data_IF_471711120354
#
_entry.id   IF_471711120354
#
_cell.length_a   1.000
_cell.length_b   1.000
_cell.length_c   1.000
_cell.angle_alpha   90.00
_cell.angle_beta   90.00
_cell.angle_gamma   90.00
#
_symmetry.space_group_name_H-M   'P 1'
#
loop_
_entity.id
_entity.type
_entity.pdbx_description
1 polymer ?
#
# COMPACT_ATOMS: atom_id res chain seq x y z
N UNK A 1 8.91 -13.44 -9.13
CA UNK A 1 9.13 -14.41 -8.16
C UNK A 1 9.66 -13.90 -7.03
N UNK A 2 8.89 -13.50 -5.46
CA UNK A 2 9.43 -13.07 -4.73
C UNK A 2 10.64 -14.39 -4.02
N UNK A 3 11.62 -13.56 -3.60
CA UNK A 3 12.53 -14.31 -2.95
C UNK A 3 12.38 -15.42 -1.48
N UNK A 4 12.70 -16.84 -1.94
CA UNK A 4 12.13 -17.64 -1.17
C UNK A 4 12.45 -17.79 0.35
N UNK A 5 13.93 -17.07 0.43
CA UNK A 5 14.45 -16.78 1.82
C UNK A 5 14.24 -15.69 2.00
N UNK A 6 14.43 -14.74 1.48
CA UNK A 6 13.90 -12.73 1.87
C UNK A 6 12.70 -12.11 0.96
N UNK A 7 11.83 -12.40 1.32
CA UNK A 7 10.36 -11.97 0.24
C UNK A 7 10.74 -10.41 0.69
N UNK A 8 10.73 -9.39 -0.46
CA UNK A 8 10.82 -8.32 0.25
C UNK A 8 8.84 -7.34 -0.32
N UNK A 9 8.50 -6.90 0.62
CA UNK A 9 7.27 -5.90 0.00
C UNK A 9 7.68 -4.44 -0.09
N UNK A 10 7.16 -3.83 -1.26
CA UNK A 10 7.80 -2.68 -1.58
C UNK A 10 6.04 -1.82 -1.29
N UNK A 11 6.29 -0.58 -0.41
CA UNK A 11 5.19 0.07 0.00
C UNK A 11 5.66 0.97 -0.13
N UNK A 12 4.57 2.40 -0.93
CA UNK A 12 4.84 3.42 -1.14
C UNK A 12 4.90 4.39 -0.46
N UNK A 13 5.94 5.24 0.00
CA UNK A 13 5.77 6.10 1.55
C UNK A 13 4.56 7.12 1.11
N UNK A 14 4.65 7.82 -0.23
CA UNK A 14 3.84 8.95 -0.15
C UNK A 14 2.12 8.39 -0.05
N UNK A 15 2.12 7.11 -0.25
CA UNK A 15 0.58 7.03 -0.08
C UNK A 15 -0.25 7.02 1.37
N UNK A 16 -1.41 7.47 1.57
CA UNK A 16 -2.26 7.27 2.82
C UNK A 16 -1.66 6.11 4.07
N UNK A 17 -2.06 6.60 5.31
CA UNK A 17 -1.76 4.99 5.71
C UNK A 17 -2.76 3.54 5.67
N UNK A 18 -3.98 4.12 5.65
CA UNK A 18 -4.56 3.07 4.79
C UNK A 18 -4.63 2.46 3.83
N UNK A 19 -3.92 3.28 2.57
CA UNK A 19 -3.33 2.05 1.63
C UNK A 19 -2.29 1.73 1.51
N UNK A 20 -1.16 2.46 2.79
CA UNK A 20 0.05 1.14 2.57
C UNK A 20 -0.38 -0.11 3.22
N UNK A 21 -1.41 -0.40 3.97
CA UNK A 21 -1.79 -1.12 5.06
C UNK A 21 -1.77 -2.23 4.01
N UNK A 22 -3.03 -1.51 3.32
CA UNK A 22 -3.99 -2.27 2.54
C UNK A 22 -2.68 -3.52 1.32
N UNK A 23 -1.94 -2.44 0.64
CA UNK A 23 -0.91 -2.97 0.08
C UNK A 23 -0.24 -3.59 0.14
N UNK A 24 0.48 -3.67 1.92
CA UNK A 24 0.87 -4.22 2.38
C UNK A 24 0.52 -6.14 2.68
N UNK A 25 -0.84 -6.12 3.00
CA UNK A 25 -1.51 -7.05 3.50
C UNK A 25 -2.11 -7.65 2.25
N UNK A 26 -2.18 -6.99 0.90
CA UNK A 26 -2.28 -7.48 -0.50
C UNK A 26 -0.96 -8.36 -1.22
N UNK A 27 0.10 -7.26 -0.99
CA UNK A 27 1.22 -8.29 -1.16
C UNK A 27 1.67 -9.48 -0.69
N UNK A 28 0.96 -9.88 1.06
CA UNK A 28 1.59 -10.81 2.06
C UNK A 28 0.81 -11.79 1.30
N UNK A 29 -0.43 -11.32 1.21
CA UNK A 29 -1.23 -12.54 -0.02
C UNK A 29 -1.10 -13.02 -0.97
N UNK A 30 -0.21 -12.24 -2.25
CA UNK A 30 0.61 -12.78 -2.90
C UNK A 30 1.98 -13.61 -2.99
N UNK A 31 2.68 -13.33 -1.38
CA UNK A 31 3.73 -13.93 -0.96
C UNK A 31 2.74 -15.94 -0.21
N UNK A 32 2.06 -15.48 -0.05
CA UNK A 32 1.02 -16.82 0.49
C UNK A 32 1.20 -18.01 -0.51
N UNK A 33 0.48 -17.19 -1.59
CA UNK A 33 0.11 -17.29 -3.35
C UNK A 33 1.10 -18.58 -3.67
N UNK A 34 2.56 -18.18 -3.86
CA UNK A 34 3.52 -19.19 -3.98
C UNK A 34 3.91 -18.75 -5.38
N UNK A 35 2.88 -17.82 -6.07
CA UNK A 35 2.95 -17.50 -7.26
C UNK A 35 3.55 -16.24 -7.98
N UNK A 36 4.33 -16.74 -9.02
CA UNK A 36 4.77 -15.59 -9.72
C UNK A 36 3.86 -14.62 -10.29
N UNK A 37 3.58 -13.40 -9.83
CA UNK A 37 2.85 -12.13 -10.70
C UNK A 37 2.64 -11.14 -10.28
N UNK A 38 4.16 -10.02 -11.16
CA UNK A 38 4.14 -9.05 -11.03
C UNK A 38 2.61 -8.62 -11.77
N UNK A 39 1.53 -7.99 -11.46
CA UNK A 39 0.82 -7.69 -12.78
C UNK A 39 0.13 -6.32 -12.03
N UNK A 40 0.14 -5.19 -12.49
CA UNK A 40 -0.47 -4.20 -12.67
C UNK A 40 -1.74 -4.20 -11.88
N UNK A 41 -2.57 -3.54 -10.72
CA UNK A 41 -3.20 -3.27 -10.27
C UNK A 41 -4.19 -2.46 -11.02
N UNK A 42 -5.15 -3.03 -11.98
CA UNK A 42 -6.15 -2.11 -12.21
C UNK A 42 -7.39 -2.68 -11.49
N UNK A 43 -8.05 -1.78 -10.58
CA UNK A 43 -9.36 -2.14 -9.86
C UNK A 43 -10.60 -2.80 -10.66
N UNK A 44 -10.43 -2.61 -11.98
CA UNK A 44 -11.95 -2.17 -12.45
C UNK A 44 -12.39 -3.51 -13.72
N UNK A 45 -11.46 -4.86 -13.22
CA UNK A 45 -12.09 -5.60 -14.07
C UNK A 45 -12.62 -7.22 -13.11
N UNK A 46 -14.22 -7.60 -13.19
CA UNK A 46 -14.64 -8.44 -12.87
C UNK A 46 -14.01 -10.08 -13.15
N UNK A 47 -12.97 -9.41 -14.20
CA UNK A 47 -12.40 -10.61 -14.85
C UNK A 47 -10.69 -10.40 -14.33
N UNK A 48 -10.22 -9.96 -13.18
CA UNK A 48 -8.76 -10.08 -13.09
C UNK A 48 -7.87 -11.37 -12.69
N UNK A 49 -6.33 -11.60 -13.06
CA UNK A 49 -6.03 -12.87 -12.91
C UNK A 49 -6.99 -13.20 -11.47
N UNK A 50 -6.82 -14.69 -11.17
CA UNK A 50 -7.50 -15.49 -10.53
C UNK A 50 -6.71 -14.60 -8.80
N UNK A 51 -5.52 -14.52 -8.66
CA UNK A 51 -4.20 -14.00 -7.40
C UNK A 51 -4.73 -12.85 -7.19
N UNK A 52 -4.93 -12.08 -8.15
CA UNK A 52 -5.34 -10.48 -7.93
C UNK A 52 -6.79 -10.56 -6.78
N UNK A 53 -7.49 -11.39 -7.53
CA UNK A 53 -8.74 -10.72 -7.38
C UNK A 53 -8.72 -11.69 -5.57
N UNK A 54 -8.28 -12.54 -5.36
CA UNK A 54 -8.22 -13.51 -3.67
C UNK A 54 -7.34 -12.23 -3.52
N UNK A 55 -6.21 -11.93 -3.32
CA UNK A 55 -5.15 -11.36 -2.84
C UNK A 55 -5.90 -9.75 -2.08
N UNK A 56 -7.08 -9.27 -3.50
CA UNK A 56 -7.88 -8.17 -2.66
C UNK A 56 -8.45 -8.82 -1.53
N UNK A 57 -9.71 -10.31 -2.23
CA UNK A 57 -10.29 -10.51 -0.84
C UNK A 57 -9.49 -10.67 0.05
N UNK A 58 -8.62 -11.29 0.34
CA UNK A 58 -7.71 -11.47 1.65
C UNK A 58 -7.49 -10.26 2.18
N UNK A 59 -7.39 -9.15 1.36
CA UNK A 59 -6.61 -7.59 2.35
C UNK A 59 -7.71 -7.12 2.82
N UNK A 60 -9.65 -7.42 2.12
CA UNK A 60 -10.62 -6.54 2.35
C UNK A 60 -11.27 -7.61 3.26
N UNK A 61 -11.13 -8.57 3.79
CA UNK A 61 -11.89 -9.91 4.73
C UNK A 61 -10.74 -9.21 5.96
N UNK A 62 -8.99 -8.97 5.98
CA UNK A 62 -8.43 -9.00 7.65
C UNK A 62 -8.15 -7.56 7.56
N UNK A 63 -8.91 -6.29 6.88
CA UNK A 63 -8.94 -4.94 7.36
C UNK A 63 -10.61 -4.66 7.54
N UNK A 64 -11.47 -5.37 7.00
CA UNK A 64 -12.67 -5.27 6.98
C UNK A 64 -13.57 -6.55 7.05
N UNK A 65 -13.49 -6.95 8.21
CA UNK A 65 -14.40 -8.62 8.51
C UNK A 65 -15.45 -9.05 8.13
N UNK A 66 -16.61 -9.10 7.22
CA UNK A 66 -17.37 -9.24 6.77
C UNK A 66 -18.51 -9.38 7.91
N UNK A 67 -18.54 -10.11 8.67
CA UNK A 67 -19.19 -10.42 10.31
C UNK A 67 -19.08 -9.42 10.95
N UNK A 68 -17.83 -8.79 11.23
CA UNK A 68 -17.87 -7.10 11.80
C UNK A 68 -18.66 -6.15 11.40
N UNK A 69 -18.31 -5.99 9.88
CA UNK A 69 -19.01 -4.94 9.36
C UNK A 69 -20.83 -5.25 9.34
N UNK A 70 -21.28 -6.60 9.31
CA UNK A 70 -22.90 -6.68 9.21
C UNK A 70 -23.12 -6.27 10.55
N UNK A 71 -22.60 -6.17 11.44
CA UNK A 71 -22.94 -6.16 13.09
C UNK A 71 -22.64 -4.76 13.47
N UNK A 72 -22.20 -3.87 12.66
CA UNK A 72 -22.03 -2.37 12.66
C UNK A 72 -22.90 -1.47 11.45
N UNK A 73 -23.04 -2.10 10.99
CA UNK A 73 -23.83 -1.61 9.61
C UNK A 73 -25.18 -1.20 10.17
N UNK A 74 -25.42 0.09 10.07
CA UNK A 74 -27.09 0.63 10.71
C UNK A 74 -27.83 0.61 9.40
N UNK A 75 -27.39 0.26 8.29
CA UNK A 75 -28.78 -0.46 7.57
C UNK A 75 -29.06 0.94 6.00
N UNK A 76 -28.51 1.58 6.64
CA UNK A 76 -28.60 2.85 4.91
C UNK A 76 -26.96 3.34 4.91
N UNK A 77 -27.11 3.26 3.50
CA UNK A 77 -25.75 3.25 3.12
C UNK A 77 -25.99 5.06 3.08
N UNK A 78 -25.29 5.93 3.59
CA UNK A 78 -25.23 7.40 3.58
C UNK A 78 -23.62 7.60 3.52
N UNK A 79 -23.23 8.97 3.29
CA UNK A 79 -21.86 9.43 3.35
C UNK A 79 -21.35 9.43 4.69
N UNK A 80 -22.42 10.10 5.73
CA UNK A 80 -22.05 9.89 7.17
C UNK A 80 -21.47 8.52 7.78
N UNK A 81 -22.29 7.38 7.10
CA UNK A 81 -21.91 5.58 7.66
C UNK A 81 -20.86 5.44 7.29
N UNK A 82 -20.52 5.77 5.62
CA UNK A 82 -19.27 5.27 4.85
C UNK A 82 -18.25 5.89 5.68
N UNK A 83 -18.13 7.38 5.92
CA UNK A 83 -17.04 7.71 6.31
C UNK A 83 -16.93 7.02 8.40
N UNK A 84 -17.84 7.34 8.87
CA UNK A 84 -17.97 6.08 10.16
C UNK A 84 -17.34 4.88 9.81
N UNK A 85 -17.47 3.79 9.27
CA UNK A 85 -17.13 2.90 8.95
C UNK A 85 -15.79 2.92 8.33
N UNK A 86 -15.13 3.89 7.67
CA UNK A 86 -14.05 3.78 6.55
C UNK A 86 -13.06 4.57 7.72
N UNK A 87 -13.57 5.38 8.76
CA UNK A 87 -12.87 5.78 10.37
C UNK A 87 -12.19 4.51 11.18
N UNK A 88 -13.60 3.80 11.28
CA UNK A 88 -13.84 2.92 12.30
C UNK A 88 -12.61 1.65 11.80
N UNK A 89 -12.67 1.56 10.77
CA UNK A 89 -11.77 -0.13 10.09
C UNK A 89 -10.46 0.96 9.26
N UNK A 90 -10.14 2.17 9.48
CA UNK A 90 -8.66 2.62 9.03
C UNK A 90 -8.69 2.39 7.56
N UNK A 91 -9.98 2.41 6.64
CA UNK A 91 -9.84 2.32 5.09
C UNK A 91 -10.81 3.53 4.41
N UNK A 92 -10.44 3.27 3.10
CA UNK A 92 -11.00 4.14 1.87
C UNK A 92 -13.02 3.97 2.38
N UNK A 93 -13.14 5.10 1.93
CA UNK A 93 -15.01 5.08 1.76
C UNK A 93 -15.47 3.94 0.44
N UNK A 94 -14.72 3.95 -0.37
CA UNK A 94 -14.59 3.01 -1.61
C UNK A 94 -14.53 1.39 -0.90
N UNK A 95 -13.75 1.48 -0.02
CA UNK A 95 -13.36 -0.02 -0.04
C UNK A 95 -14.22 -0.40 0.93
N UNK A 96 -14.91 0.70 1.95
CA UNK A 96 -16.50 0.24 2.64
C UNK A 96 -17.38 0.15 2.15
N UNK A 97 -17.65 0.52 0.68
CA UNK A 97 -18.88 0.52 -0.61
C UNK A 97 -18.94 -0.95 -1.24
N UNK A 98 -17.32 -1.05 -1.72
CA UNK A 98 -17.45 -2.92 -1.99
C UNK A 98 -17.49 -3.54 -1.50
N UNK A 99 -17.26 -3.73 0.14
CA UNK A 99 -17.83 -4.60 1.14
C UNK A 99 -19.30 -4.31 1.59
N UNK A 100 -19.83 -3.61 1.47
CA UNK A 100 -20.88 -3.40 1.87
C UNK A 100 -22.01 -4.24 0.78
N UNK A 101 -21.03 -4.08 -0.43
CA UNK A 101 -21.71 -5.04 -1.84
C UNK A 101 -21.85 -6.42 -1.88
N UNK A 102 -20.25 -6.96 -0.99
CA UNK A 102 -20.24 -8.02 -1.01
C UNK A 102 -20.87 -8.75 0.27
N UNK A 103 -21.22 -8.03 1.50
CA UNK A 103 -22.14 -8.28 2.43
C UNK A 103 -23.41 -8.45 2.28
N UNK A 104 -24.07 -8.25 0.47
CA UNK A 104 -24.87 -8.15 -0.13
C UNK A 104 -26.20 -7.42 0.18
N UNK A 105 -25.56 -6.05 0.99
CA UNK A 105 -26.21 -4.95 1.04
C UNK A 105 -26.63 -4.00 0.47
N UNK A 106 -26.03 -4.37 -1.05
CA UNK A 106 -26.21 -3.10 -2.05
C UNK A 106 -26.32 -4.34 -3.69
N UNK A 107 -27.17 -3.87 -3.82
CA UNK A 107 -27.28 -4.48 -5.28
C UNK A 107 -26.28 -4.25 -6.19
N UNK A 108 -26.24 -4.78 -7.36
CA UNK A 108 -24.82 -4.22 -8.20
C UNK A 108 -25.27 -2.80 -9.05
N UNK A 109 -26.65 -2.50 -9.04
CA UNK A 109 -26.82 -0.99 -9.56
C UNK A 109 -26.88 -0.20 -8.42
N UNK A 110 -27.35 -0.17 -7.11
CA UNK A 110 -26.83 0.45 -6.20
C UNK A 110 -25.65 0.77 -5.66
N UNK A 111 -24.68 -0.30 -5.91
CA UNK A 111 -23.11 -0.01 -5.81
C UNK A 111 -22.31 0.33 -6.62
N UNK A 112 -22.92 0.47 -7.92
CA UNK A 112 -21.95 1.16 -8.94
C UNK A 112 -22.51 2.74 -9.43
N UNK A 113 -23.99 3.27 -8.96
CA UNK A 113 -24.25 4.21 -8.40
C UNK A 113 -23.43 5.35 -7.09
N UNK A 114 -23.75 4.17 -6.21
CA UNK A 114 -22.82 5.08 -5.06
C UNK A 114 -20.68 5.31 -4.79
N UNK A 115 -20.83 3.94 -5.85
CA UNK A 115 -19.40 4.12 -5.73
C UNK A 115 -18.58 5.32 -6.70
N UNK A 116 -19.50 5.85 -8.24
CA UNK A 116 -19.01 6.38 -9.31
C UNK A 116 -19.58 8.10 -8.25
N UNK A 117 -20.78 8.25 -7.65
CA UNK A 117 -20.98 9.45 -6.68
C UNK A 117 -19.61 9.52 -5.70
N UNK A 118 -19.03 8.76 -5.04
CA UNK A 118 -18.58 8.81 -3.81
C UNK A 118 -16.86 9.00 -4.38
N UNK A 119 -16.55 8.12 -5.44
CA UNK A 119 -15.43 8.11 -6.50
C UNK A 119 -15.27 9.78 -6.70
N UNK A 120 -16.26 10.77 -7.34
CA UNK A 120 -16.14 11.92 -7.98
C UNK A 120 -16.10 12.81 -6.53
N UNK A 121 -16.49 12.42 -5.52
CA UNK A 121 -16.61 12.96 -3.97
C UNK A 121 -15.35 13.14 -3.35
N UNK A 122 -14.55 11.89 -3.74
CA UNK A 122 -13.20 11.71 -2.80
C UNK A 122 -12.17 12.54 -3.87
N UNK A 123 -12.52 12.25 -5.24
CA UNK A 123 -11.69 13.26 -6.31
C UNK A 123 -11.70 14.71 -6.18
N UNK A 124 -12.70 15.16 -5.93
CA UNK A 124 -13.17 16.52 -5.61
C UNK A 124 -12.14 16.74 -4.31
N UNK A 125 -12.09 16.56 -3.04
CA UNK A 125 -11.56 16.76 -2.42
C UNK A 125 -9.55 16.77 -2.47
N UNK A 126 -8.94 15.93 -3.25
CA UNK A 126 -7.77 15.63 -3.92
C UNK A 126 -7.19 16.86 -4.48
N UNK A 127 -8.07 17.29 -5.62
CA UNK A 127 -7.59 17.98 -6.48
C UNK A 127 -7.80 19.35 -5.51
N UNK A 128 -8.25 19.68 -4.67
CA UNK A 128 -8.47 20.73 -3.77
C UNK A 128 -7.16 20.94 -2.84
N UNK A 129 -6.94 19.46 -3.00
CA UNK A 129 -5.31 19.69 -2.13
C UNK A 129 -4.20 19.87 -2.61
N UNK A 130 -3.80 19.94 -4.08
CA UNK A 130 -2.94 19.55 -4.60
C UNK A 130 -2.36 21.34 -5.11
N UNK A 131 -2.98 22.05 -4.35
CA UNK A 131 -2.72 23.43 -4.14
C UNK A 131 -1.32 23.50 -3.17
N UNK A 132 -1.42 23.11 -2.22
CA UNK A 132 -0.42 23.22 -0.64
C UNK A 132 0.40 22.18 -0.55
N UNK A 133 1.50 22.54 -0.97
CA UNK A 133 3.37 21.74 -0.38
C UNK A 133 3.84 20.62 -0.70
N UNK A 134 4.43 21.11 -1.92
CA UNK A 134 5.81 20.12 -2.46
C UNK A 134 6.99 19.83 -1.50
N UNK A 135 6.60 18.36 -1.06
CA UNK A 135 8.06 17.58 -0.54
C UNK A 135 8.86 17.84 -0.55
N UNK A 136 9.63 18.00 0.60
CA UNK A 136 11.56 18.11 0.44
C UNK A 136 12.11 16.99 0.22
N UNK A 137 12.36 16.93 -1.25
CA UNK A 137 13.43 15.75 -1.83
C UNK A 137 14.63 15.07 -0.71
N UNK A 138 14.88 15.90 0.31
CA UNK A 138 15.97 15.09 0.95
C UNK A 138 15.78 14.43 2.40
N UNK A 139 14.42 14.71 2.61
CA UNK A 139 13.72 14.05 4.15
C UNK A 139 12.80 13.12 3.64
N UNK A 140 13.37 12.57 2.43
CA UNK A 140 12.31 11.17 1.96
C UNK A 140 13.22 10.24 1.34
N UNK A 141 14.29 10.17 1.23
CA UNK A 141 15.51 9.59 0.93
C UNK A 141 15.26 7.98 1.73
N UNK A 142 16.12 8.65 3.07
CA UNK A 142 15.77 7.92 4.15
C UNK A 142 14.67 7.02 4.45
N UNK A 143 13.42 7.29 4.21
CA UNK A 143 12.72 6.59 4.07
C UNK A 143 12.22 5.97 2.89
N UNK A 144 12.49 5.97 1.70
CA UNK A 144 12.43 5.25 0.81
C UNK A 144 13.33 3.96 0.63
N UNK A 145 14.15 3.85 1.89
CA UNK A 145 15.29 2.24 2.33
C UNK A 145 14.96 2.28 3.55
N UNK A 146 14.32 1.27 3.77
CA UNK A 146 14.15 0.83 5.45
C UNK A 146 15.30 0.63 6.08
N UNK A 147 15.43 1.97 7.08
CA UNK A 147 17.03 1.95 8.01
C UNK A 147 17.88 0.64 7.96
N UNK A 148 16.88 -0.66 8.46
CA UNK A 148 17.59 -2.02 8.39
C UNK A 148 18.17 -2.38 7.17
N UNK A 149 17.51 -2.32 6.12
CA UNK A 149 18.31 -2.36 4.55
C UNK A 149 19.54 -1.94 4.10
N UNK A 150 19.04 -0.31 4.60
CA UNK A 150 20.32 0.35 4.46
C UNK A 150 21.59 -0.09 4.99
N UNK A 151 21.79 -0.30 6.39
CA UNK A 151 22.55 -0.79 6.93
C UNK A 151 23.08 -1.96 6.54
N UNK A 152 22.65 -3.19 6.39
CA UNK A 152 22.82 -4.50 5.68
C UNK A 152 23.67 -4.18 4.92
N UNK A 153 23.21 -3.15 3.34
CA UNK A 153 23.90 -3.26 2.26
C UNK A 153 25.30 -2.20 2.63
N UNK A 154 25.13 -1.45 2.98
CA UNK A 154 26.45 -0.57 3.83
C UNK A 154 27.48 -1.72 4.61
N UNK A 155 27.26 -2.24 5.41
CA UNK A 155 27.53 -3.24 6.40
C UNK A 155 28.36 -4.14 5.22
N UNK A 156 27.78 -5.23 4.37
CA UNK A 156 27.84 -5.66 3.52
C UNK A 156 29.11 -5.32 2.53
N UNK A 157 29.27 -3.93 2.18
CA UNK A 157 29.89 -3.02 1.15
C UNK A 157 31.50 -2.66 1.61
N UNK A 158 31.16 -2.32 3.47
CA UNK A 158 32.72 -2.11 3.59
C UNK A 158 33.06 -3.42 4.37
N UNK A 159 32.26 -4.76 4.52
CA UNK A 159 32.78 -5.74 4.29
C UNK A 159 33.81 -7.02 3.66
N UNK A 160 33.77 -5.80 2.39
CA UNK A 160 34.21 -6.16 0.85
C UNK A 160 33.42 -7.42 0.13
N UNK A 161 32.01 -7.89 0.50
CA UNK A 161 30.92 -8.74 0.17
C UNK A 161 30.01 -8.00 -0.84
N UNK A 162 29.86 -6.86 -0.98
CA UNK A 162 29.25 -6.34 -1.77
C UNK A 162 29.64 -5.38 -2.66
N UNK A 163 30.32 -5.26 -4.28
CA UNK A 163 30.59 -4.21 -4.75
C UNK A 163 30.10 -2.77 -4.37
N UNK A 164 30.96 -2.03 -4.22
CA UNK A 164 30.12 -0.39 -4.08
C UNK A 164 29.14 0.29 -5.50
N UNK A 165 29.26 -0.49 -6.05
CA UNK A 165 28.80 -0.07 -7.59
C UNK A 165 27.59 -0.66 -7.23
N UNK A 166 27.32 -2.03 -6.92
CA UNK A 166 25.59 -2.46 -6.99
C UNK A 166 25.55 -1.94 -5.56
N UNK A 167 26.09 -1.78 -4.21
CA UNK A 167 25.97 -0.90 -3.09
C UNK A 167 25.23 0.24 -3.46
N UNK A 168 25.52 1.32 -4.40
CA UNK A 168 25.33 1.93 -4.79
C UNK A 168 23.87 2.19 -5.37
N UNK A 169 23.67 1.64 -6.54
CA UNK A 169 22.48 1.08 -7.06
C UNK A 169 21.39 0.59 -6.01
N UNK A 170 21.58 -0.43 -5.11
CA UNK A 170 20.73 -0.86 -3.99
C UNK A 170 20.27 0.23 -3.33
N UNK A 171 21.33 1.58 -2.35
CA UNK A 171 21.20 2.77 -2.25
C UNK A 171 20.48 3.71 -2.45
N UNK A 172 20.48 3.56 -4.15
CA UNK A 172 19.72 4.81 -4.96
C UNK A 172 20.81 5.77 -4.93
N UNK A 173 22.09 5.66 -4.51
CA UNK A 173 23.18 6.66 -4.38
C UNK A 173 24.26 6.57 -5.58
N UNK A 174 24.79 7.46 -6.31
CA UNK A 174 24.81 7.72 -6.86
C UNK A 174 26.57 8.48 -7.29
N UNK A 175 26.83 8.87 -5.53
CA UNK A 175 28.46 9.31 -5.27
C UNK A 175 29.05 8.79 -4.25
N UNK A 176 30.04 8.42 -4.18
CA UNK A 176 30.58 7.55 -2.81
C UNK A 176 30.66 8.63 -1.49
N UNK A 177 30.48 9.64 -1.50
CA UNK A 177 30.48 10.89 -0.31
C UNK A 177 29.27 10.74 0.00
N UNK A 178 27.71 10.25 -0.64
CA UNK A 178 26.61 10.29 0.02
C UNK A 178 26.73 8.59 0.20
N UNK A 179 27.26 7.87 0.06
CA UNK A 179 27.00 6.20 0.91
C UNK A 179 27.77 6.85 1.86
N UNK A 180 29.04 7.40 2.10
CA UNK A 180 29.72 7.52 3.40
C UNK A 180 28.82 8.33 4.34
N UNK A 181 28.59 9.42 3.88
CA UNK A 181 27.58 10.32 5.06
C UNK A 181 26.33 9.36 5.56
N UNK A 182 25.79 8.40 4.52
CA UNK A 182 24.58 7.54 4.64
C UNK A 182 25.14 6.06 5.78
N UNK A 183 26.80 6.36 5.63
CA UNK A 183 27.07 5.13 6.85
C UNK A 183 27.31 6.11 8.06
N UNK A 184 28.05 7.05 7.95
CA UNK A 184 27.95 7.83 8.93
C UNK A 184 26.64 8.20 10.14
N UNK A 185 25.61 8.85 9.45
CA UNK A 185 23.99 8.67 9.54
C UNK A 185 23.50 7.37 10.20
N UNK A 186 23.79 6.40 10.08
CA UNK A 186 23.18 4.75 10.25
C UNK A 186 24.27 4.24 11.24
N UNK A 187 25.37 4.87 11.96
CA UNK A 187 26.29 4.34 12.49
C UNK A 187 26.79 2.69 11.91
N UNK A 188 26.84 2.67 10.84
CA UNK A 188 27.64 1.24 10.29
C UNK A 188 29.13 2.05 9.97
N UNK A 189 29.64 3.14 9.99
CA UNK A 189 31.27 3.65 10.02
C UNK A 189 31.75 3.84 10.93
#
# INVERSE_FOLDING_TARGET
>A
MADPLAPLIFVNGVDTKAAQIFTLIHELAHIWLGGSALSDAAMTAKDGPKAELWCNQVAAEVLVPLHALVQEFQGLVSVDELERLARTYRVSTLVILKRLFDAKALTWDEYIEAYEAEKQRVMSFLDGRRSDGGGNYYYTQPLRLSRSFSRAVIASALEGSTAYRDAYQLLGTKKHATFENLAEELGVA
#
